data_IF_406902713911
#
_entry.id   IF_406902713911
#
_cell.length_a   1.000
_cell.length_b   1.000
_cell.length_c   1.000
_cell.angle_alpha   90.00
_cell.angle_beta   90.00
_cell.angle_gamma   90.00
#
_symmetry.space_group_name_H-M   'P 1'
#
loop_
_entity.id
_entity.type
_entity.pdbx_description
1 polymer ?
#
# COMPACT_ATOMS: atom_id res chain seq x y z
N UNK A 1 -6.86 9.50 -20.13
CA UNK A 1 -7.14 11.09 -20.81
C UNK A 1 -8.28 11.61 -20.34
N UNK A 2 -8.03 12.43 -20.39
CA UNK A 2 -9.75 13.88 -20.05
C UNK A 2 -10.76 13.22 -20.94
N UNK A 3 -11.02 12.70 -21.74
CA UNK A 3 -12.02 12.25 -22.69
C UNK A 3 -13.01 11.08 -21.92
N UNK A 4 -12.07 10.07 -21.53
CA UNK A 4 -12.08 8.60 -21.34
C UNK A 4 -12.70 9.26 -19.35
N UNK A 5 -12.24 9.76 -18.95
CA UNK A 5 -12.61 10.15 -17.85
C UNK A 5 -13.80 10.30 -17.54
N UNK A 6 -14.30 11.68 -18.64
CA UNK A 6 -15.46 12.01 -18.79
C UNK A 6 -16.62 11.19 -19.29
N UNK A 7 -16.34 10.27 -19.81
CA UNK A 7 -17.14 9.05 -20.59
C UNK A 7 -17.90 8.40 -19.32
N UNK A 8 -17.28 8.40 -18.33
CA UNK A 8 -18.43 7.47 -17.30
C UNK A 8 -17.25 6.12 -17.23
N UNK A 9 -16.91 5.56 -17.88
CA UNK A 9 -15.94 4.63 -17.93
C UNK A 9 -14.91 4.30 -16.40
N UNK A 10 -15.01 3.53 -15.91
CA UNK A 10 -14.36 3.03 -14.68
C UNK A 10 -14.01 1.49 -14.59
N UNK A 11 -12.76 1.69 -14.17
CA UNK A 11 -12.08 -0.02 -13.65
C UNK A 11 -11.38 -0.09 -12.17
N UNK A 12 -11.49 -1.38 -11.93
CA UNK A 12 -10.61 -1.18 -10.30
C UNK A 12 -9.97 -2.54 -10.48
N UNK A 13 -8.45 -2.45 -9.86
CA UNK A 13 -7.71 -3.58 -9.38
C UNK A 13 -7.36 -4.04 -8.17
N UNK A 14 -7.84 -5.36 -7.46
CA UNK A 14 -8.39 -5.38 -6.46
C UNK A 14 -7.01 -5.43 -5.48
N UNK A 15 -7.03 -5.02 -4.32
CA UNK A 15 -5.98 -4.93 -3.59
C UNK A 15 -5.64 -6.01 -2.59
N UNK A 16 -4.81 -6.51 -2.15
CA UNK A 16 -4.39 -8.00 -1.44
C UNK A 16 -3.75 -7.51 -0.06
N UNK A 17 -4.09 -7.78 1.23
CA UNK A 17 -3.48 -7.29 2.51
C UNK A 17 -2.92 -8.90 3.01
N UNK A 18 -1.87 -9.05 3.71
CA UNK A 18 -1.80 -10.20 3.97
C UNK A 18 -2.22 -10.15 5.38
N UNK A 19 -1.45 -11.18 6.21
CA UNK A 19 -1.83 -11.62 8.05
C UNK A 19 -0.94 -10.20 8.16
N UNK A 20 -1.40 -10.42 9.57
CA UNK A 20 -0.63 -9.52 10.74
C UNK A 20 -0.31 -8.18 10.04
N UNK A 21 -0.80 -7.23 9.44
CA UNK A 21 -0.58 -5.84 9.11
C UNK A 21 -1.01 -4.97 9.79
N UNK A 22 -0.45 -3.90 10.78
CA UNK A 22 -0.48 -2.86 10.64
C UNK A 22 -0.71 -1.73 10.26
N UNK A 23 -2.00 -0.65 9.70
CA UNK A 23 -2.11 -0.29 9.04
C UNK A 23 -2.49 1.49 9.72
N UNK A 24 -1.57 2.41 9.65
CA UNK A 24 -1.40 3.69 10.63
C UNK A 24 -2.39 4.60 10.06
N UNK A 25 -2.62 5.63 10.81
CA UNK A 25 -3.93 6.66 10.70
C UNK A 25 -3.67 7.28 9.30
N UNK A 26 -4.66 7.58 8.13
CA UNK A 26 -4.52 8.50 6.86
C UNK A 26 -3.68 7.70 6.26
N UNK A 27 -3.32 6.28 5.88
CA UNK A 27 -2.19 5.62 5.19
C UNK A 27 -3.14 5.57 3.57
N UNK A 28 -2.55 5.87 2.27
CA UNK A 28 -3.57 5.59 1.23
C UNK A 28 -2.94 4.24 0.71
N UNK A 29 -3.67 3.67 0.14
CA UNK A 29 -3.10 2.18 -0.41
C UNK A 29 -4.14 2.54 -1.99
N UNK A 30 -2.85 2.63 -3.05
CA UNK A 30 -3.44 2.44 -4.32
C UNK A 30 -4.15 1.25 -5.08
N UNK A 31 -4.72 1.28 -6.18
CA UNK A 31 -5.43 0.22 -7.02
C UNK A 31 -4.45 -0.61 -7.10
N UNK A 32 -4.50 -2.63 -7.30
CA UNK A 32 -3.41 -3.16 -7.53
C UNK A 32 -2.17 -3.29 -6.68
N UNK A 33 -2.26 -2.67 -5.63
CA UNK A 33 -1.11 -3.47 -4.19
C UNK A 33 -1.24 -4.82 -4.05
N UNK A 34 -0.34 -4.90 -3.60
CA UNK A 34 -0.15 -6.46 -2.34
C UNK A 34 0.67 -5.57 -1.43
N UNK A 35 0.10 -5.71 -0.51
CA UNK A 35 0.96 -5.81 0.66
C UNK A 35 1.01 -7.21 1.61
N UNK A 36 2.49 -7.77 1.75
CA UNK A 36 2.90 -9.34 2.40
C UNK A 36 2.44 -8.80 3.91
N UNK A 37 3.02 -10.01 4.76
CA UNK A 37 2.73 -10.46 6.07
C UNK A 37 3.50 -10.00 6.77
N UNK A 38 3.14 -9.41 8.02
CA UNK A 38 3.94 -8.84 9.03
C UNK A 38 4.15 -7.56 8.81
N UNK A 39 3.49 -6.45 8.08
CA UNK A 39 4.19 -5.46 7.54
C UNK A 39 3.67 -4.56 8.24
N UNK A 40 4.71 -3.56 8.59
CA UNK A 40 3.38 -1.87 9.24
C UNK A 40 4.21 -0.75 8.43
N UNK A 41 2.91 -0.25 8.03
CA UNK A 41 2.42 1.02 7.14
C UNK A 41 2.64 2.06 8.19
N UNK A 42 3.15 3.30 8.10
CA UNK A 42 3.62 4.10 8.71
C UNK A 42 2.03 5.26 8.69
N UNK A 43 1.89 6.21 9.15
CA UNK A 43 0.63 7.09 9.29
C UNK A 43 0.90 8.02 7.88
N UNK A 44 -0.06 8.55 7.67
CA UNK A 44 0.33 9.07 5.74
C UNK A 44 0.80 8.75 4.85
N UNK A 45 1.42 7.25 4.97
CA UNK A 45 1.87 6.78 3.84
C UNK A 45 0.70 6.56 2.54
N UNK A 46 2.04 6.86 1.87
CA UNK A 46 1.23 6.35 -0.08
C UNK A 46 1.82 5.39 -0.29
N UNK A 47 1.19 4.39 -0.71
CA UNK A 47 1.24 3.29 -0.75
C UNK A 47 1.17 2.89 -2.62
N UNK A 48 2.50 3.10 -3.40
CA UNK A 48 2.14 3.04 -4.73
C UNK A 48 2.82 1.86 -5.42
N UNK A 49 3.35 0.57 -4.75
CA UNK A 49 4.20 -0.68 -4.89
C UNK A 49 3.79 -1.73 -4.16
N UNK A 50 3.95 -3.02 -4.33
CA UNK A 50 3.60 -3.99 -3.67
C UNK A 50 4.62 -3.52 -2.32
N UNK A 51 4.56 -4.03 -1.25
CA UNK A 51 4.99 -4.11 0.06
C UNK A 51 5.71 -6.10 0.19
N UNK A 52 7.03 -6.16 0.49
CA UNK A 52 7.65 -7.10 0.33
C UNK A 52 7.32 -7.82 2.03
N UNK A 53 7.14 -9.06 2.82
CA UNK A 53 7.06 -9.40 4.21
C UNK A 53 7.88 -8.59 4.88
N UNK A 54 7.62 -8.22 6.11
CA UNK A 54 8.72 -8.56 7.44
C UNK A 54 8.95 -6.56 6.90
N UNK A 55 8.43 -5.73 6.34
CA UNK A 55 8.69 -4.63 7.02
C UNK A 55 7.77 -3.44 7.59
N UNK A 56 8.99 -2.28 7.77
CA UNK A 56 7.90 -1.06 7.69
C UNK A 56 7.77 -0.16 6.71
N UNK A 57 7.33 0.11 6.32
CA UNK A 57 7.28 1.37 5.06
C UNK A 57 6.44 2.86 5.86
N UNK A 58 6.86 3.40 5.16
CA UNK A 58 6.46 5.01 5.09
C UNK A 58 6.58 6.12 3.92
N UNK A 59 5.97 7.13 4.21
CA UNK A 59 6.33 8.60 3.26
C UNK A 59 5.49 8.61 1.83
N UNK A 60 5.35 9.34 1.33
CA UNK A 60 5.17 9.38 -0.25
C UNK A 60 6.04 10.15 -1.58
N UNK A 61 5.93 8.85 -1.98
CA UNK A 61 5.69 8.12 -2.33
C UNK A 61 6.15 6.97 -1.32
N UNK A 62 5.89 5.89 -0.75
CA UNK A 62 6.19 4.64 0.40
C UNK A 62 7.57 4.00 0.55
N UNK A 63 7.96 4.33 1.52
CA UNK A 63 9.51 3.13 0.75
C UNK A 63 9.94 2.07 2.04
N UNK A 64 10.70 1.22 2.16
CA UNK A 64 10.93 0.37 3.03
C UNK A 64 11.70 1.53 4.63
N UNK A 65 11.26 1.91 5.29
CA UNK A 65 12.13 2.61 6.13
C UNK A 65 13.07 1.43 7.47
N UNK A 66 12.52 0.34 7.56
CA UNK A 66 12.98 -0.72 8.57
C UNK A 66 12.75 -1.84 7.67
N UNK A 67 13.28 -3.41 8.30
CA UNK A 67 12.75 -4.43 8.23
C UNK A 67 12.75 -4.92 9.16
N UNK A 68 11.86 -5.91 9.44
CA UNK A 68 11.41 -6.61 10.93
C UNK A 68 11.68 -7.72 11.20
N UNK A 69 12.33 -7.80 12.26
CA UNK A 69 13.18 -9.43 12.59
C UNK A 69 11.73 -10.14 13.24
N UNK A 70 11.46 -11.43 13.03
CA UNK A 70 10.26 -12.36 12.95
C UNK A 70 10.49 -13.71 14.08
N UNK A 71 12.46 -13.37 14.57
CA UNK A 71 12.52 -14.54 15.38
C UNK A 71 11.94 -14.30 16.63
#
# INVERSE_FOLDING_TARGET
MPLERISGTEYGKQVTIGDNVWIGGRAVINPGVKIGNNVVVASGAVITKDVPDNVVVGGNPARIIKHIDVN
#
